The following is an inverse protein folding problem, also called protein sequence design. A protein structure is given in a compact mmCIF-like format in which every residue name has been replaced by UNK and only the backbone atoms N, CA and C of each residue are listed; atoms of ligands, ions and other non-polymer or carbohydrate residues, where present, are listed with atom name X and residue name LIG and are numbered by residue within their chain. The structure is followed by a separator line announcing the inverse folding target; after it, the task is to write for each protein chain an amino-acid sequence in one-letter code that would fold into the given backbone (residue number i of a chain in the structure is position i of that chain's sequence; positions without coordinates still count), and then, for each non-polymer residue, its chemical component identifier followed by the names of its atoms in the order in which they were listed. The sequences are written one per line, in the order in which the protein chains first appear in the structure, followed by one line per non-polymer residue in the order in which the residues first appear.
data_IF_287243706277
#
_entry.id   IF_287243706277
#
_cell.length_a   1.000
_cell.length_b   1.000
_cell.length_c   1.000
_cell.angle_alpha   90.00
_cell.angle_beta   90.00
_cell.angle_gamma   90.00
#
_symmetry.space_group_name_H-M   'P 1'
#
loop_
_entity.id
_entity.type
_entity.pdbx_description
1 polymer ?
#
# COMPACT_ATOMS: atom_id res chain seq x y z
N UNK A 1 -13.55 -2.06 -31.45
CA UNK A 1 -13.80 -3.19 -31.09
C UNK A 1 -13.65 -3.71 -29.41
N UNK A 2 -14.56 -3.63 -28.75
CA UNK A 2 -15.03 -3.41 -27.75
C UNK A 2 -14.90 -5.15 -27.42
N UNK A 3 -13.94 -5.96 -26.54
CA UNK A 3 -13.77 -7.22 -26.28
C UNK A 3 -14.00 -7.23 -24.91
N UNK A 4 -15.63 -7.97 -24.45
CA UNK A 4 -16.00 -7.96 -22.93
C UNK A 4 -15.08 -9.13 -22.45
N UNK A 5 -13.80 -8.88 -21.80
CA UNK A 5 -13.62 -9.43 -20.62
C UNK A 5 -14.37 -10.38 -19.68
N UNK A 6 -14.23 -11.62 -19.57
CA UNK A 6 -15.14 -12.21 -18.79
C UNK A 6 -14.32 -12.52 -18.08
N UNK A 7 -14.53 -11.98 -16.51
CA UNK A 7 -14.24 -12.70 -15.34
C UNK A 7 -15.00 -13.66 -14.71
N UNK A 8 -14.34 -14.57 -14.48
CA UNK A 8 -15.30 -15.83 -13.41
C UNK A 8 -14.47 -16.41 -12.51
N UNK A 9 -14.76 -16.81 -11.82
CA UNK A 9 -14.09 -17.63 -10.18
C UNK A 9 -14.03 -18.68 -11.16
N UNK A 10 -12.89 -19.28 -11.03
CA UNK A 10 -12.31 -21.08 -10.96
C UNK A 10 -12.91 -21.68 -10.44
N UNK A 11 -13.82 -22.83 -10.81
CA UNK A 11 -13.77 -23.63 -10.05
C UNK A 11 -12.70 -24.71 -8.97
N UNK A 12 -12.09 -23.67 -8.19
CA UNK A 12 -10.94 -24.46 -7.93
C UNK A 12 -11.09 -25.87 -7.47
N UNK A 13 -10.73 -27.13 -7.27
CA UNK A 13 -10.63 -28.20 -6.48
C UNK A 13 -10.05 -27.73 -5.09
N UNK A 14 -10.45 -28.56 -4.06
CA UNK A 14 -10.07 -28.70 -2.54
C UNK A 14 -8.35 -29.17 -2.60
N UNK A 15 -7.26 -28.71 -3.42
CA UNK A 15 -6.25 -29.10 -3.18
C UNK A 15 -5.74 -28.95 -1.58
N UNK A 16 -5.87 -30.05 -0.80
CA UNK A 16 -5.04 -30.17 0.46
C UNK A 16 -3.87 -29.76 0.69
N UNK A 17 -3.07 -28.94 0.53
CA UNK A 17 -1.94 -28.59 0.94
C UNK A 17 -2.23 -27.61 2.64
N UNK A 18 -1.84 -28.91 3.50
CA UNK A 18 -1.78 -28.06 4.99
C UNK A 18 -0.79 -27.63 5.40
N UNK A 19 -0.83 -25.99 5.46
CA UNK A 19 0.23 -25.24 6.25
C UNK A 19 -0.27 -24.43 6.92
N UNK A 20 -0.11 -25.01 8.08
CA UNK A 20 -0.35 -23.71 9.02
C UNK A 20 0.09 -22.02 8.90
N UNK A 21 -0.65 -21.20 8.62
CA UNK A 21 -0.60 -19.85 8.55
C UNK A 21 -0.82 -19.37 10.06
N UNK A 22 0.02 -19.04 10.47
CA UNK A 22 0.38 -18.38 12.27
C UNK A 22 -0.10 -16.73 11.56
N UNK A 23 -1.59 -16.76 12.02
CA UNK A 23 -1.55 -15.14 12.25
C UNK A 23 -0.62 -14.07 12.87
N UNK A 24 0.09 -13.37 11.81
CA UNK A 24 0.49 -12.06 12.14
C UNK A 24 -0.65 -11.09 12.89
N UNK A 25 -0.99 -10.90 13.87
CA UNK A 25 -2.21 -10.09 14.27
C UNK A 25 -1.87 -8.32 13.94
N UNK A 26 -2.44 -8.20 12.63
CA UNK A 26 -3.40 -7.20 12.34
C UNK A 26 -4.19 -6.98 13.35
N UNK A 27 -4.27 -6.07 14.67
CA UNK A 27 -4.96 -5.74 15.36
C UNK A 27 -6.24 -4.88 14.83
N UNK A 28 -7.37 -5.47 14.58
CA UNK A 28 -8.48 -4.47 13.80
C UNK A 28 -8.49 -3.38 14.73
N UNK A 29 -8.39 -1.84 13.78
CA UNK A 29 -8.96 -0.90 14.35
C UNK A 29 -10.01 -0.97 14.05
N UNK A 30 -10.77 -0.76 15.50
CA UNK A 30 -12.37 -0.40 15.92
C UNK A 30 -13.40 0.49 14.55
N UNK A 31 -14.14 -0.33 15.06
CA UNK A 31 -15.03 0.21 13.21
C UNK A 31 -15.71 1.33 14.20
N UNK A 32 -15.76 2.57 14.48
CA UNK A 32 -16.96 3.47 14.99
C UNK A 32 -18.23 3.46 14.18
N UNK A 33 -19.04 3.37 14.66
CA UNK A 33 -20.71 2.72 14.39
C UNK A 33 -20.91 4.36 14.54
N UNK A 34 -21.07 4.79 13.21
CA UNK A 34 -21.97 5.95 12.86
C UNK A 34 -23.58 5.79 12.44
N UNK A 35 -24.34 5.68 13.31
CA UNK A 35 -25.78 5.05 13.47
C UNK A 35 -26.38 6.65 13.11
N UNK A 36 -27.98 6.41 12.56
CA UNK A 36 -28.34 7.99 12.19
C UNK A 36 -28.94 8.36 11.01
N UNK A 37 -30.04 7.54 10.38
CA UNK A 37 -30.68 8.01 9.73
C UNK A 37 -31.75 9.18 9.87
N UNK A 38 -32.14 10.52 9.15
CA UNK A 38 -33.33 10.20 8.94
C UNK A 38 -33.71 10.92 7.21
N UNK A 39 -34.79 10.41 7.22
CA UNK A 39 -35.93 10.90 6.51
C UNK A 39 -35.73 11.80 4.65
N UNK A 40 -36.61 11.06 4.28
CA UNK A 40 -36.68 11.88 2.58
C UNK A 40 -37.75 12.69 2.77
N UNK A 41 -37.38 14.17 2.45
CA UNK A 41 -38.16 15.34 2.28
C UNK A 41 -38.25 15.93 0.81
N UNK A 42 -38.91 16.27 -0.09
CA UNK A 42 -38.85 16.45 -1.49
C UNK A 42 -38.99 17.95 -1.01
N UNK A 43 -38.28 18.85 -1.50
CA UNK A 43 -38.62 20.15 -1.66
C UNK A 43 -37.77 21.31 -2.27
N UNK A 44 -38.19 21.08 -3.72
CA UNK A 44 -36.98 22.46 -4.72
C UNK A 44 -37.67 23.56 -4.04
N UNK A 45 -36.48 24.51 -4.21
CA UNK A 45 -35.87 26.02 -4.23
C UNK A 45 -34.54 26.04 -4.11
N UNK A 46 -34.34 26.72 -5.27
CA UNK A 46 -33.53 27.47 -5.74
C UNK A 46 -32.41 28.56 -4.34
N UNK A 47 -31.18 28.11 -4.41
CA UNK A 47 -30.83 29.22 -3.39
C UNK A 47 -29.42 29.69 -4.12
N UNK A 48 -28.94 30.75 -3.83
CA UNK A 48 -27.61 31.23 -4.68
C UNK A 48 -26.62 30.77 -3.76
N UNK A 49 -25.36 30.21 -4.40
CA UNK A 49 -24.10 29.97 -3.58
C UNK A 49 -23.49 31.69 -3.79
N UNK A 50 -24.07 32.03 -2.49
CA UNK A 50 -22.97 33.46 -1.84
C UNK A 50 -22.07 32.66 -1.36
N UNK A 51 -20.74 33.05 -1.90
CA UNK A 51 -19.24 32.83 -1.72
C UNK A 51 -18.86 33.31 -0.11
N UNK A 52 -18.65 32.51 0.47
CA UNK A 52 -18.30 32.61 1.65
C UNK A 52 -16.29 32.86 2.03
N UNK A 53 -16.05 33.45 1.84
CA UNK A 53 -14.77 33.98 2.01
C UNK A 53 -14.31 32.71 3.07
N UNK A 54 -13.32 32.26 3.01
CA UNK A 54 -12.29 31.44 4.07
C UNK A 54 -12.08 32.69 5.36
N UNK A 55 -12.72 32.32 6.50
CA UNK A 55 -12.24 33.36 7.72
C UNK A 55 -10.41 33.37 7.90
N UNK A 56 -9.49 34.45 7.60
CA UNK A 56 -8.41 34.41 8.33
C UNK A 56 -8.25 33.51 9.34
N UNK A 57 -6.64 32.63 9.36
CA UNK A 57 -6.90 31.58 10.10
C UNK A 57 -6.14 32.46 11.37
N UNK A 58 -6.17 32.48 12.22
CA UNK A 58 -5.47 33.23 13.71
C UNK A 58 -4.29 33.14 13.58
N UNK A 59 -3.98 34.80 13.60
CA UNK A 59 -2.57 34.98 13.96
C UNK A 59 -1.55 34.18 15.03
N UNK A 60 -2.42 33.06 16.06
CA UNK A 60 -1.44 32.73 17.16
C UNK A 60 -1.34 31.55 16.46
N UNK A 61 -1.20 30.78 15.55
CA UNK A 61 -0.39 29.86 15.29
C UNK A 61 1.32 29.71 14.59
N UNK A 62 1.43 31.13 14.47
CA UNK A 62 2.71 31.67 14.41
C UNK A 62 3.57 31.32 15.81
N UNK A 63 3.03 31.68 16.78
CA UNK A 63 4.12 31.88 18.00
C UNK A 63 4.42 30.66 18.68
N UNK A 64 3.97 29.33 18.09
CA UNK A 64 4.66 28.09 18.46
C UNK A 64 5.68 27.45 17.88
N UNK A 65 5.88 27.86 16.38
CA UNK A 65 6.25 27.82 15.21
C UNK A 65 8.33 28.40 15.44
N UNK A 66 8.69 29.71 15.94
CA UNK A 66 9.30 30.12 16.34
C UNK A 66 10.70 29.92 17.47
N UNK A 67 10.13 28.63 18.29
CA UNK A 67 10.74 28.02 19.35
C UNK A 67 12.07 27.01 19.39
N UNK A 68 12.12 26.83 18.30
CA UNK A 68 13.23 25.29 18.16
C UNK A 68 13.68 25.11 17.69
N UNK A 69 14.14 25.93 16.48
CA UNK A 69 14.93 26.28 15.68
C UNK A 69 16.82 25.25 15.91
N UNK A 70 16.56 24.09 15.87
CA UNK A 70 17.86 23.10 15.42
C UNK A 70 17.90 22.16 16.87
N UNK A 71 16.95 21.83 17.60
CA UNK A 71 16.17 20.90 18.40
C UNK A 71 15.86 19.89 17.86
N UNK A 72 16.15 18.80 18.69
CA UNK A 72 15.66 17.40 18.32
C UNK A 72 13.32 17.31 18.19
N UNK A 73 13.12 16.75 16.94
CA UNK A 73 11.79 16.91 16.97
C UNK A 73 11.19 16.14 17.95
N UNK A 74 10.00 16.87 18.25
CA UNK A 74 9.12 15.80 19.37
C UNK A 74 8.98 14.37 18.74
N UNK A 75 8.43 13.59 19.96
CA UNK A 75 8.32 12.18 19.14
C UNK A 75 6.28 11.65 18.53
N UNK A 76 6.44 12.36 17.45
CA UNK A 76 5.36 12.08 17.07
C UNK A 76 4.49 11.24 15.75
N UNK A 77 5.17 10.38 15.72
CA UNK A 77 5.07 9.76 14.34
C UNK A 77 3.24 8.72 14.61
N UNK A 78 3.20 8.27 15.65
CA UNK A 78 1.94 7.77 16.28
C UNK A 78 0.72 8.28 15.63
N UNK A 79 1.10 10.45 15.85
CA UNK A 79 -0.06 11.05 15.58
C UNK A 79 0.14 11.64 13.84
N UNK A 80 0.92 11.21 13.32
CA UNK A 80 1.67 11.35 12.19
C UNK A 80 0.65 10.24 11.44
N UNK A 81 0.94 9.11 11.83
CA UNK A 81 0.59 7.66 11.00
C UNK A 81 -1.11 8.15 11.07
N UNK A 82 -1.43 8.87 12.08
CA UNK A 82 -3.34 8.61 12.57
C UNK A 82 -3.27 9.61 11.36
N UNK A 83 -3.23 10.90 11.60
CA UNK A 83 -3.38 11.80 10.07
C UNK A 83 -3.60 11.43 8.52
N UNK A 84 -1.92 10.70 8.14
CA UNK A 84 -1.77 10.00 6.99
C UNK A 84 -2.96 8.80 6.64
N UNK A 85 -3.63 8.08 7.85
CA UNK A 85 -4.81 7.02 7.71
C UNK A 85 -6.33 8.29 7.28
N UNK A 86 -5.99 9.62 7.74
CA UNK A 86 -7.34 10.24 7.61
C UNK A 86 -7.23 11.34 6.46
N UNK A 87 -6.08 10.74 5.47
CA UNK A 87 -5.37 11.61 4.19
C UNK A 87 -5.18 12.99 4.66
N UNK A 88 -4.47 13.23 5.33
CA UNK A 88 -3.80 14.78 6.09
C UNK A 88 -2.95 14.59 5.62
N UNK A 89 -1.85 14.66 4.07
CA UNK A 89 -0.43 14.61 3.67
C UNK A 89 -1.08 15.90 2.24
N UNK A 90 0.29 16.26 2.38
CA UNK A 90 1.49 16.60 2.66
C UNK A 90 1.50 17.01 4.23
N UNK A 91 2.52 16.18 5.02
CA UNK A 91 2.41 16.69 6.54
C UNK A 91 3.70 17.68 6.65
N UNK A 92 3.35 18.81 7.36
CA UNK A 92 4.28 20.08 7.29
C UNK A 92 5.65 19.73 7.77
N UNK A 93 6.04 20.38 7.18
CA UNK A 93 7.77 20.38 7.13
C UNK A 93 8.22 20.80 8.67
N UNK A 94 9.01 19.75 9.63
CA UNK A 94 9.53 20.79 10.76
C UNK A 94 11.34 21.33 10.52
N UNK A 95 10.98 22.23 11.77
CA UNK A 95 11.79 22.97 12.16
C UNK A 95 13.08 22.56 12.76
N UNK A 96 13.14 21.38 12.96
CA UNK A 96 13.95 20.51 14.26
C UNK A 96 14.63 18.98 13.57
N UNK A 97 15.09 18.97 13.85
CA UNK A 97 16.10 17.76 14.03
C UNK A 97 15.70 16.21 14.13
N UNK A 98 15.60 15.44 12.74
CA UNK A 98 15.09 14.06 13.75
C UNK A 98 15.81 13.06 14.58
N UNK A 99 15.63 12.67 15.17
CA UNK A 99 16.23 11.80 16.51
C UNK A 99 17.25 10.75 15.90
N UNK A 100 18.38 10.77 15.76
CA UNK A 100 19.62 9.93 15.55
C UNK A 100 19.57 8.61 16.71
N UNK A 101 19.61 7.53 15.97
CA UNK A 101 19.82 6.28 17.17
C UNK A 101 21.25 6.59 17.84
N UNK A 102 21.31 5.57 18.71
CA UNK A 102 22.13 5.49 19.88
C UNK A 102 23.51 5.13 19.44
N UNK A 103 23.13 3.47 18.48
CA UNK A 103 24.43 3.23 17.97
C UNK A 103 23.69 2.65 16.70
N UNK A 104 24.52 3.83 15.77
CA UNK A 104 24.10 3.73 14.33
C UNK A 104 25.22 2.90 14.01
N UNK A 105 24.46 1.88 12.93
CA UNK A 105 25.82 0.65 12.35
C UNK A 105 25.40 0.61 10.95
N UNK A 106 26.42 0.83 10.09
CA UNK A 106 26.16 1.29 8.60
C UNK A 106 25.88 -0.01 7.97
N UNK A 107 24.88 0.31 6.79
CA UNK A 107 23.73 -0.85 6.12
C UNK A 107 25.40 -1.77 5.56
N UNK A 108 24.68 -3.26 5.33
CA UNK A 108 25.21 -4.07 4.46
C UNK A 108 25.79 -3.71 3.43
N UNK A 109 26.61 -3.62 2.41
CA UNK A 109 26.92 -3.06 1.16
C UNK A 109 26.19 -4.12 0.03
N UNK A 110 25.51 -3.37 -0.91
CA UNK A 110 24.84 -4.28 -2.01
C UNK A 110 25.53 -5.41 -2.50
N UNK A 111 25.55 -6.22 -3.05
CA UNK A 111 23.78 -6.90 -3.10
C UNK A 111 23.89 -7.10 -1.93
N UNK A 112 24.72 -8.00 -1.11
CA UNK A 112 24.31 -8.58 0.40
C UNK A 112 22.75 -7.91 1.16
N UNK A 113 22.88 -6.97 1.60
CA UNK A 113 21.64 -5.99 1.86
C UNK A 113 20.46 -6.16 1.56
N UNK A 114 20.06 -6.74 0.43
CA UNK A 114 19.06 -6.83 -0.51
C UNK A 114 18.35 -7.69 -0.07
N UNK A 115 19.06 -8.81 0.96
CA UNK A 115 18.38 -9.88 1.71
C UNK A 115 18.83 -10.35 3.34
N UNK A 116 18.85 -9.24 3.36
CA UNK A 116 20.05 -9.13 4.97
C UNK A 116 18.64 -8.71 5.59
N UNK A 117 18.80 -8.77 6.69
CA UNK A 117 17.82 -8.09 8.11
C UNK A 117 19.00 -6.76 8.51
N UNK A 118 18.47 -5.29 8.44
CA UNK A 118 19.28 -4.95 9.41
C UNK A 118 19.45 -4.95 11.03
N UNK A 119 20.28 -4.21 11.69
CA UNK A 119 20.78 -4.35 13.13
C UNK A 119 19.39 -3.39 13.60
N UNK A 120 19.15 -4.11 14.67
CA UNK A 120 18.21 -3.57 15.69
C UNK A 120 18.59 -2.36 16.17
N UNK A 121 19.79 -1.94 16.77
CA UNK A 121 20.09 -0.90 17.25
C UNK A 121 20.76 0.11 16.64
N UNK A 122 20.40 0.06 14.72
CA UNK A 122 20.77 1.24 14.05
C UNK A 122 19.16 2.23 13.86
N UNK A 123 18.20 1.78 14.61
CA UNK A 123 16.93 2.36 14.13
C UNK A 123 16.32 2.92 16.28
N UNK A 124 15.66 4.36 16.25
CA UNK A 124 15.15 4.31 16.83
C UNK A 124 13.47 3.75 17.09
N UNK A 125 13.49 3.06 18.01
CA UNK A 125 11.88 2.15 17.88
C UNK A 125 11.02 2.49 19.17
N UNK A 126 11.10 3.68 19.40
CA UNK A 126 10.09 4.06 20.65
C UNK A 126 8.64 4.19 20.57
N UNK A 127 8.25 4.37 19.25
CA UNK A 127 7.18 4.63 18.40
C UNK A 127 6.46 3.66 18.78
N UNK A 128 7.35 2.21 18.78
CA UNK A 128 6.88 1.18 18.00
C UNK A 128 6.41 0.02 19.30
N UNK A 129 5.22 -0.65 19.38
CA UNK A 129 5.04 -1.73 19.93
C UNK A 129 5.97 -2.74 19.95
N UNK A 130 6.63 -2.75 18.33
CA UNK A 130 7.92 -3.90 18.46
C UNK A 130 9.23 -3.25 18.97
N UNK A 131 10.31 -3.78 19.80
CA UNK A 131 11.46 -3.33 19.73
C UNK A 131 12.59 -3.76 18.91
N UNK A 132 11.75 -5.13 17.67
CA UNK A 132 12.97 -5.57 17.10
C UNK A 132 12.46 -6.02 15.53
N UNK A 133 12.86 -6.07 14.51
CA UNK A 133 12.35 -6.30 12.91
C UNK A 133 12.16 -7.89 13.36
N UNK A 134 12.63 -8.45 14.07
CA UNK A 134 11.62 -10.16 14.17
C UNK A 134 10.64 -10.17 14.70
N UNK A 135 9.82 -8.60 15.30
CA UNK A 135 9.09 -9.06 16.03
C UNK A 135 7.94 -8.41 15.32
N UNK A 136 8.31 -7.47 14.50
CA UNK A 136 7.64 -6.21 13.24
C UNK A 136 7.42 -7.40 12.04
N UNK A 137 8.32 -8.69 11.86
CA UNK A 137 8.34 -9.61 10.82
C UNK A 137 6.78 -10.49 10.66
N UNK A 138 6.37 -11.11 11.96
CA UNK A 138 5.72 -11.88 11.89
C UNK A 138 6.50 -13.33 11.81
N UNK A 139 5.75 -14.05 11.55
CA UNK A 139 5.99 -15.73 10.98
C UNK A 139 6.05 -15.98 9.30
N UNK A 140 6.38 -14.16 8.98
CA UNK A 140 6.01 -14.50 7.31
C UNK A 140 7.44 -15.05 6.36
N UNK A 141 7.37 -16.35 6.46
CA UNK A 141 8.50 -16.93 5.03
C UNK A 141 8.17 -16.20 3.89
N UNK A 142 9.79 -15.99 3.07
CA UNK A 142 9.63 -15.16 2.04
C UNK A 142 8.84 -16.35 1.01
N UNK A 143 7.97 -16.15 0.53
CA UNK A 143 7.23 -17.14 -0.09
C UNK A 143 6.72 -16.15 -2.20
N UNK A 144 7.65 -15.26 -2.23
CA UNK A 144 7.54 -13.79 -3.53
C UNK A 144 8.02 -14.41 -4.50
N UNK A 145 9.22 -15.42 -4.06
CA UNK A 145 10.52 -15.32 -5.19
C UNK A 145 9.98 -15.55 -6.57
N UNK A 146 9.19 -16.38 -6.56
CA UNK A 146 8.29 -17.15 -7.66
C UNK A 146 7.84 -16.26 -8.17
N UNK A 147 6.47 -15.82 -7.80
CA UNK A 147 5.58 -14.29 -8.30
C UNK A 147 6.04 -13.31 -8.83
N UNK A 148 7.37 -12.51 -8.11
CA UNK A 148 7.87 -11.68 -8.82
C UNK A 148 8.64 -12.12 -10.29
N UNK A 149 9.39 -13.35 -10.42
CA UNK A 149 9.76 -13.72 -11.55
C UNK A 149 8.24 -13.80 -13.25
N UNK A 150 7.50 -13.92 -12.35
CA UNK A 150 5.79 -14.51 -13.35
C UNK A 150 5.55 -12.99 -13.69
N UNK A 151 5.45 -11.81 -12.82
CA UNK A 151 5.74 -10.96 -13.03
C UNK A 151 6.59 -10.14 -14.13
N UNK A 152 7.79 -10.11 -13.95
CA UNK A 152 8.49 -9.92 -15.17
C UNK A 152 8.10 -10.54 -16.44
N UNK A 153 8.21 -11.86 -16.54
CA UNK A 153 7.59 -12.65 -17.50
C UNK A 153 6.63 -11.81 -18.43
N UNK A 154 5.18 -11.49 -17.26
CA UNK A 154 4.40 -11.49 -18.17
C UNK A 154 4.79 -9.89 -18.46
N UNK A 155 4.93 -9.10 -17.98
CA UNK A 155 4.94 -7.83 -18.65
C UNK A 155 6.17 -7.90 -19.58
N UNK A 156 7.07 -8.93 -19.61
CA UNK A 156 7.74 -9.41 -20.88
C UNK A 156 7.21 -10.05 -21.62
N UNK A 157 6.15 -10.39 -21.82
CA UNK A 157 5.85 -11.14 -22.42
C UNK A 157 4.60 -10.45 -23.67
N UNK A 158 4.08 -9.31 -23.05
CA UNK A 158 3.69 -8.69 -24.46
C UNK A 158 5.09 -8.00 -24.79
N UNK A 159 5.44 -7.75 -26.54
CA UNK A 159 6.49 -7.35 -26.95
C UNK A 159 7.43 -6.09 -26.76
N UNK A 160 7.32 -6.02 -25.34
CA UNK A 160 8.01 -5.23 -24.21
C UNK A 160 9.54 -6.31 -24.36
N UNK A 161 10.40 -5.21 -25.31
CA UNK A 161 11.75 -6.24 -25.14
C UNK A 161 12.65 -6.22 -24.21
N UNK A 162 13.35 -7.28 -23.81
CA UNK A 162 13.91 -7.44 -22.52
C UNK A 162 14.72 -5.74 -22.09
N UNK A 163 14.44 -5.40 -20.87
CA UNK A 163 14.71 -4.41 -20.18
C UNK A 163 14.15 -3.48 -20.18
N UNK A 164 12.54 -3.64 -20.54
CA UNK A 164 11.54 -2.29 -21.02
C UNK A 164 11.04 -2.29 -19.80
N UNK A 165 11.17 -2.90 -18.90
CA UNK A 165 10.45 -2.49 -17.42
C UNK A 165 11.92 -1.96 -16.26
N UNK A 166 11.77 -0.71 -15.99
CA UNK A 166 12.86 -0.10 -15.46
C UNK A 166 12.05 0.70 -14.32
N UNK A 167 11.04 1.03 -13.86
CA UNK A 167 10.75 1.70 -12.90
C UNK A 167 9.29 1.17 -12.34
N UNK A 168 8.57 1.19 -11.02
CA UNK A 168 7.46 0.98 -10.79
C UNK A 168 7.28 1.39 -9.29
N UNK A 169 6.33 1.24 -8.76
CA UNK A 169 6.16 1.27 -7.22
C UNK A 169 5.23 -0.17 -6.77
N UNK A 170 5.92 -0.12 -5.47
CA UNK A 170 5.31 -1.27 -4.72
C UNK A 170 4.56 -0.54 -3.26
N UNK A 171 3.11 -0.84 -3.54
CA UNK A 171 1.92 -0.28 -2.38
C UNK A 171 2.13 -1.06 -1.33
N UNK A 172 2.86 -0.49 -0.06
CA UNK A 172 2.71 -0.90 1.22
C UNK A 172 3.64 -2.24 1.35
N UNK A 173 4.71 -2.37 0.94
CA UNK A 173 5.51 -3.58 0.54
C UNK A 173 6.16 -4.38 1.16
N UNK A 174 4.84 -4.84 2.44
CA UNK A 174 5.08 -6.38 3.12
C UNK A 174 6.62 -6.56 3.64
N UNK A 175 6.89 -7.72 3.12
CA UNK A 175 8.00 -8.57 3.97
C UNK A 175 9.82 -8.01 3.14
N UNK A 176 9.38 -7.06 1.62
CA UNK A 176 9.82 -6.34 0.63
C UNK A 176 10.90 -7.09 0.00
N UNK A 177 10.44 -8.28 -0.01
CA UNK A 177 10.92 -9.40 -1.02
C UNK A 177 10.69 -8.86 -3.02
N UNK A 178 9.42 -8.75 -3.17
CA UNK A 178 9.47 -8.31 -4.47
C UNK A 178 10.41 -7.25 -4.91
N UNK A 179 10.33 -6.00 -4.04
CA UNK A 179 11.08 -5.22 -4.42
C UNK A 179 12.88 -5.51 -4.45
N UNK A 180 13.07 -6.30 -3.48
CA UNK A 180 14.52 -6.69 -3.61
C UNK A 180 14.94 -7.54 -5.10
N UNK A 181 13.73 -8.49 -5.17
CA UNK A 181 13.98 -9.13 -6.19
C UNK A 181 14.17 -8.62 -7.58
N UNK A 182 13.43 -7.49 -7.74
CA UNK A 182 12.82 -6.29 -8.93
C UNK A 182 14.54 -5.46 -9.08
N UNK A 183 14.92 -5.43 -7.77
CA UNK A 183 16.69 -4.94 -7.87
C UNK A 183 17.56 -5.23 -8.14
N UNK A 184 17.53 -6.49 -8.10
CA UNK A 184 18.29 -7.88 -8.51
C UNK A 184 18.76 -7.66 -10.19
N UNK A 185 17.45 -7.53 -11.17
CA UNK A 185 17.09 -7.36 -11.98
C UNK A 185 17.19 -6.04 -12.94
N UNK A 186 17.66 -4.94 -11.67
CA UNK A 186 18.15 -3.64 -12.43
C UNK A 186 16.79 -2.51 -12.49
N UNK A 187 16.01 -3.28 -12.00
CA UNK A 187 14.54 -2.33 -11.85
C UNK A 187 14.07 -1.42 -10.70
N UNK A 188 14.33 -0.28 -10.89
CA UNK A 188 13.88 0.76 -10.02
C UNK A 188 12.64 0.44 -9.19
N UNK A 189 12.02 0.26 -8.02
CA UNK A 189 10.66 0.24 -7.75
C UNK A 189 10.88 1.00 -6.11
N UNK A 190 10.11 1.94 -5.98
CA UNK A 190 9.91 2.85 -5.18
C UNK A 190 9.10 2.39 -4.06
N UNK A 191 9.02 2.08 -2.85
CA UNK A 191 8.36 1.31 -1.70
C UNK A 191 7.58 2.35 -0.85
N UNK A 192 5.93 2.29 -0.79
CA UNK A 192 5.60 2.53 0.34
C UNK A 192 5.04 2.18 1.43
N UNK A 193 4.97 3.40 2.27
CA UNK A 193 4.78 2.45 3.76
C UNK A 193 4.35 3.35 4.83
N UNK A 194 3.32 3.30 5.55
CA UNK A 194 3.41 4.32 6.48
C UNK A 194 4.03 3.74 7.87
N UNK A 195 4.62 2.55 8.23
CA UNK A 195 5.44 2.62 9.21
C UNK A 195 4.35 1.71 10.85
N UNK A 196 3.96 0.90 10.01
CA UNK A 196 2.42 0.42 11.04
C UNK A 196 3.23 -0.69 11.60
N UNK A 197 3.13 -0.56 13.06
CA UNK A 197 3.73 -1.01 14.19
C UNK A 197 5.32 -1.50 13.78
N UNK A 198 5.52 -0.58 12.94
CA UNK A 198 7.40 -0.66 12.77
C UNK A 198 8.11 0.36 12.16
N UNK A 199 9.34 0.63 11.78
CA UNK A 199 9.89 1.25 11.25
C UNK A 199 10.30 0.68 9.99
N UNK A 200 9.09 0.91 9.00
CA UNK A 200 9.53 -0.23 7.38
C UNK A 200 10.39 0.41 6.62
N UNK A 201 9.95 1.82 6.39
CA UNK A 201 10.86 2.55 5.85
C UNK A 201 12.36 2.76 5.80
N UNK A 202 13.00 2.94 7.26
CA UNK A 202 14.01 2.69 7.65
C UNK A 202 14.84 1.28 7.18
N UNK A 203 13.40 -0.15 7.18
CA UNK A 203 14.12 -1.47 6.76
C UNK A 203 14.47 -1.27 5.42
N UNK A 204 13.74 -0.83 4.51
CA UNK A 204 13.59 -0.55 3.41
C UNK A 204 14.94 0.25 2.83
N UNK A 205 15.32 1.20 3.46
CA UNK A 205 16.31 2.05 3.00
C UNK A 205 17.81 1.56 3.39
N UNK A 206 17.44 0.78 4.27
CA UNK A 206 18.85 -0.24 4.56
C UNK A 206 19.01 -1.46 3.72
N UNK A 207 18.17 -1.63 3.18
CA UNK A 207 18.24 -2.70 2.11
C UNK A 207 19.13 -2.00 0.81
N UNK A 208 19.43 -0.85 0.48
CA UNK A 208 19.39 -0.11 -0.58
C UNK A 208 18.33 0.33 -1.71
N UNK A 209 17.32 0.07 -0.92
CA UNK A 209 15.93 -0.05 -1.58
C UNK A 209 15.39 1.57 -1.40
N UNK A 210 13.89 2.45 -2.24
CA UNK A 210 13.51 3.54 -2.29
C UNK A 210 12.31 3.01 -1.16
N UNK A 211 12.66 3.71 -0.17
CA UNK A 211 10.99 4.09 0.89
C UNK A 211 10.65 5.30 0.10
N UNK A 212 9.34 5.30 0.47
CA UNK A 212 8.31 6.63 0.52
C UNK A 212 7.22 6.43 1.56
N UNK A 213 7.34 7.25 2.56
CA UNK A 213 6.19 7.42 3.67
C UNK A 213 5.12 7.89 3.12
N UNK A 214 4.00 7.11 2.41
CA UNK A 214 2.62 7.57 1.85
C UNK A 214 2.03 6.84 2.12
N UNK A 215 0.35 6.87 2.41
CA UNK A 215 -0.77 6.37 2.50
C UNK A 215 -1.37 5.87 1.72
N UNK A 216 -2.27 5.01 1.33
CA UNK A 216 -3.43 4.55 0.16
C UNK A 216 -4.34 5.66 -0.13
N UNK A 217 -4.44 6.92 0.72
CA UNK A 217 -5.19 7.49 0.68
C UNK A 217 -5.11 8.88 0.12
N UNK A 218 -3.57 8.52 -0.20
CA UNK A 218 -2.40 10.01 -0.81
C UNK A 218 -2.82 9.69 -2.47
N UNK A 219 -3.13 10.91 -2.97
CA UNK A 219 -2.15 10.77 -4.34
C UNK A 219 -1.11 10.44 -4.59
N UNK A 220 -0.97 9.32 -5.52
CA UNK A 220 0.55 9.24 -5.79
C UNK A 220 1.53 10.30 -6.58
N UNK A 221 2.68 10.33 -5.77
CA UNK A 221 3.31 11.72 -6.26
C UNK A 221 4.50 11.34 -7.71
N UNK A 222 3.83 10.54 -8.48
CA UNK A 222 3.93 10.37 -9.97
C UNK A 222 3.38 11.07 -11.07
N UNK A 223 4.04 11.24 -12.18
CA UNK A 223 3.29 12.38 -13.51
C UNK A 223 2.79 10.99 -13.93
N UNK A 224 1.97 11.24 -14.55
CA UNK A 224 0.67 10.21 -15.05
C UNK A 224 1.82 9.49 -16.15
N UNK A 225 1.64 8.26 -16.52
CA UNK A 225 1.82 7.30 -17.26
C UNK A 225 3.17 7.08 -17.50
N UNK A 226 3.90 7.56 -16.52
CA UNK A 226 5.71 7.17 -15.81
C UNK A 226 6.03 5.62 -15.62
N UNK A 227 4.96 4.79 -14.80
CA UNK A 227 5.23 3.57 -14.33
C UNK A 227 5.00 2.54 -15.36
N UNK A 228 6.05 1.44 -15.20
CA UNK A 228 6.36 0.38 -16.28
C UNK A 228 5.74 -1.05 -15.04
N UNK A 229 5.20 -0.47 -13.59
CA UNK A 229 4.86 -2.23 -12.65
C UNK A 229 4.30 -1.06 -11.73
N UNK A 230 3.02 -1.08 -11.19
CA UNK A 230 2.63 -1.45 -9.71
C UNK A 230 2.34 -2.50 -8.84
N UNK A 231 2.37 -2.90 -7.96
CA UNK A 231 2.83 -3.99 -7.18
C UNK A 231 1.85 -3.88 -5.78
N UNK A 232 0.79 -4.26 -5.87
CA UNK A 232 0.64 -4.61 -3.86
C UNK A 232 0.18 -5.88 -3.78
N UNK A 233 0.66 -6.16 -2.42
CA UNK A 233 0.68 -7.09 -2.03
C UNK A 233 -0.02 -6.82 -0.34
N UNK A 234 -1.73 -7.69 -0.03
CA UNK A 234 -2.02 -7.47 0.97
C UNK A 234 -2.84 -6.40 1.40
N UNK A 235 -2.16 -5.46 0.52
CA UNK A 235 -2.48 -3.21 1.10
C UNK A 235 -3.67 -3.61 1.06
N UNK A 236 -3.93 -3.04 -0.15
CA UNK A 236 -5.23 -3.39 -1.06
C UNK A 236 -6.12 -4.64 -1.05
N UNK A 237 -7.39 -4.28 -0.47
CA UNK A 237 -8.15 -5.06 0.05
C UNK A 237 -9.75 -4.23 0.71
N UNK A 238 -10.66 -5.56 1.08
CA UNK A 238 -11.79 -5.03 1.43
C UNK A 238 -11.78 -4.53 2.97
N UNK A 239 -11.18 -4.22 3.63
CA UNK A 239 -10.62 -2.87 4.93
C UNK A 239 -10.75 -1.65 3.96
N UNK A 240 -10.55 -1.16 3.34
CA UNK A 240 -10.48 0.09 2.83
C UNK A 240 -12.22 0.60 1.78
N UNK A 241 -12.97 1.05 2.34
CA UNK A 241 -13.97 2.12 1.73
C UNK A 241 -13.99 1.98 0.60
N UNK A 242 -14.94 1.07 -0.12
CA UNK A 242 -14.37 1.09 -1.45
C UNK A 242 -14.78 2.16 -2.89
N UNK A 243 -15.35 3.46 -2.64
CA UNK A 243 -15.11 4.85 -2.58
C UNK A 243 -13.72 5.34 -2.90
N UNK A 244 -12.89 4.75 -2.04
CA UNK A 244 -11.27 5.20 -1.55
C UNK A 244 -10.65 4.27 -2.16
N UNK A 245 -11.27 2.94 -2.55
CA UNK A 245 -10.30 1.67 -3.27
C UNK A 245 -10.35 1.99 -4.47
N UNK A 246 -11.89 2.49 -5.19
CA UNK A 246 -11.85 2.66 -6.54
C UNK A 246 -11.54 4.00 -6.85
N UNK A 247 -11.16 5.16 -5.88
CA UNK A 247 -9.77 6.07 -6.38
C UNK A 247 -8.42 6.04 -6.56
N UNK A 248 -7.84 4.74 -5.55
CA UNK A 248 -6.74 4.42 -5.43
C UNK A 248 -6.49 3.51 -6.92
N UNK A 249 -7.25 2.81 -7.34
CA UNK A 249 -7.10 2.49 -8.56
C UNK A 249 -7.39 2.71 -9.63
N UNK A 250 -8.25 3.93 -9.72
CA UNK A 250 -8.07 4.98 -11.02
C UNK A 250 -6.31 5.96 -10.68
N UNK A 251 -6.32 6.08 -9.66
CA UNK A 251 -4.73 6.63 -9.59
C UNK A 251 -3.10 5.57 -9.81
N UNK A 252 -3.65 4.45 -9.50
CA UNK A 252 -2.91 3.28 -10.61
C UNK A 252 -2.73 3.57 -11.46
N UNK A 253 -4.04 3.13 -11.96
CA UNK A 253 -4.04 3.65 -13.65
C UNK A 253 -3.52 4.68 -14.17
N UNK A 254 -4.00 5.71 -13.64
CA UNK A 254 -2.87 6.79 -14.19
C UNK A 254 -1.66 7.07 -14.34
N UNK A 255 -0.64 6.35 -13.01
CA UNK A 255 0.62 6.70 -13.01
C UNK A 255 0.83 5.67 -14.33
N UNK A 256 0.35 4.34 -14.36
CA UNK A 256 0.76 3.04 -15.27
C UNK A 256 0.87 3.55 -16.70
N UNK A 257 2.01 3.77 -17.49
CA UNK A 257 2.13 4.40 -18.94
C UNK A 257 1.65 3.27 -19.35
N UNK A 258 1.39 3.45 -21.06
CA UNK A 258 0.61 2.85 -21.85
C UNK A 258 1.69 1.31 -22.11
N UNK A 259 0.58 0.13 -21.39
CA UNK A 259 1.74 -1.31 -21.85
C UNK A 259 2.03 -1.67 -20.09
N UNK A 260 2.22 -0.72 -19.26
CA UNK A 260 2.21 -1.13 -18.07
C UNK A 260 1.66 -2.07 -17.33
N UNK A 261 1.87 -2.42 -16.09
CA UNK A 261 0.66 -3.81 -15.85
C UNK A 261 0.72 -2.98 -13.82
N UNK A 262 -0.44 -3.33 -13.57
CA UNK A 262 -1.02 -3.59 -12.50
C UNK A 262 -0.70 -5.06 -11.87
N UNK A 263 0.34 -5.12 -10.75
CA UNK A 263 0.04 -6.69 -10.41
C UNK A 263 -0.53 -6.32 -8.62
N UNK A 264 -1.58 -6.97 -9.13
CA UNK A 264 -2.64 -6.85 -7.50
C UNK A 264 -2.31 -8.46 -6.77
N UNK A 265 -1.59 -8.10 -5.60
CA UNK A 265 -1.17 -9.68 -5.19
C UNK A 265 -2.36 -10.04 -3.56
N UNK A 266 -2.77 -11.37 -3.49
CA UNK A 266 -3.25 -11.69 -2.33
C UNK A 266 -4.16 -10.21 -1.36
N UNK A 267 -4.96 -9.97 -2.56
CA UNK A 267 -6.31 -9.10 -2.24
C UNK A 267 -7.30 -9.96 -1.57
N UNK A 268 -7.58 -9.44 -0.87
CA UNK A 268 -8.68 -10.28 -0.11
C UNK A 268 -10.28 -9.27 0.00
N UNK A 269 -11.61 -10.49 0.02
CA UNK A 269 -12.83 -10.03 -0.30
C UNK A 269 -13.30 -10.71 0.13
N UNK A 270 -14.66 -10.19 0.66
CA UNK A 270 -15.94 -11.41 0.71
C UNK A 270 -16.15 -11.95 -0.61
N UNK A 271 -16.84 -13.41 -0.64
CA UNK A 271 -16.89 -13.57 -1.70
C UNK A 271 -18.64 -12.95 -2.48
N UNK A 272 -19.11 -12.68 -1.85
CA UNK A 272 -20.42 -11.70 -2.36
C UNK A 272 -19.87 -10.31 -3.08
N UNK A 273 -18.65 -9.92 -2.22
CA UNK A 273 -18.49 -8.16 -3.17
C UNK A 273 -17.55 -8.40 -4.08
N UNK A 274 -16.97 -10.16 -4.66
CA UNK A 274 -16.00 -10.06 -5.86
C UNK A 274 -16.81 -9.93 -7.41
N UNK A 275 -17.98 -10.21 -7.31
CA UNK A 275 -18.64 -10.37 -8.43
C UNK A 275 -19.43 -9.06 -8.93
N UNK A 276 -20.11 -8.62 -7.39
CA UNK A 276 -21.29 -7.69 -7.62
C UNK A 276 -20.25 -5.87 -7.19
N UNK A 277 -19.03 -5.95 -6.72
CA UNK A 277 -18.47 -4.89 -6.35
C UNK A 277 -16.68 -4.58 -7.14
N UNK A 278 -15.86 -5.71 -7.05
CA UNK A 278 -15.07 -5.38 -7.37
C UNK A 278 -14.70 -5.75 -8.90
N UNK A 279 -15.10 -6.92 -9.34
CA UNK A 279 -15.07 -7.03 -11.16
C UNK A 279 -15.69 -5.90 -11.69
N UNK A 280 -16.78 -5.23 -11.68
CA UNK A 280 -17.33 -4.42 -11.81
C UNK A 280 -16.50 -2.72 -11.64
N UNK A 281 -16.01 -2.62 -11.03
CA UNK A 281 -15.02 -1.59 -11.05
C UNK A 281 -13.82 -1.64 -11.46
N UNK A 282 -12.92 -3.05 -11.20
CA UNK A 282 -11.98 -3.38 -12.54
C UNK A 282 -12.24 -2.70 -13.81
N UNK A 283 -13.89 -3.53 -14.48
CA UNK A 283 -13.86 -3.17 -15.69
C UNK A 283 -14.26 -1.23 -15.71
N UNK A 284 -15.10 -0.87 -15.06
CA UNK A 284 -15.19 0.57 -15.07
C UNK A 284 -13.65 1.64 -15.19
N UNK A 285 -12.87 0.93 -14.45
CA UNK A 285 -11.35 1.93 -14.54
C UNK A 285 -10.80 1.67 -15.96
N UNK A 286 -11.47 0.51 -16.54
CA UNK A 286 -10.72 -0.10 -17.61
C UNK A 286 -9.22 -0.30 -17.57
N UNK A 287 -8.81 -1.61 -16.49
CA UNK A 287 -7.85 -2.29 -16.38
C UNK A 287 -8.41 -4.03 -16.94
N UNK A 288 -7.61 -4.58 -17.76
CA UNK A 288 -7.52 -5.74 -18.79
C UNK A 288 -6.67 -6.86 -18.12
N UNK A 289 -7.74 -7.86 -17.68
CA UNK A 289 -7.15 -9.19 -17.06
C UNK A 289 -6.51 -9.77 -17.80
N UNK A 290 -4.94 -9.61 -17.85
CA UNK A 290 -3.96 -10.71 -17.83
C UNK A 290 -3.75 -11.83 -17.55
N UNK A 291 -3.98 -11.70 -16.08
CA UNK A 291 -4.18 -13.40 -15.60
C UNK A 291 -4.78 -12.67 -14.58
N UNK A 292 -5.23 -14.24 -13.70
CA UNK A 292 -6.09 -14.45 -12.51
C UNK A 292 -6.25 -15.34 -12.00
N UNK A 293 -6.07 -15.32 -10.57
CA UNK A 293 -6.29 -16.33 -9.99
C UNK A 293 -7.00 -16.31 -8.68
N UNK A 294 -8.35 -16.77 -8.40
CA UNK A 294 -9.07 -17.07 -6.86
C UNK A 294 -8.90 -18.29 -5.98
N UNK A 295 -8.78 -18.09 -5.03
CA UNK A 295 -8.77 -19.02 -4.03
C UNK A 295 -9.40 -18.78 -3.02
N UNK A 296 -10.22 -19.37 -2.08
CA UNK A 296 -10.98 -19.07 -1.16
C UNK A 296 -9.77 -19.14 0.42
N UNK A 297 -10.03 -18.27 1.72
CA UNK A 297 -9.07 -17.28 2.38
C UNK A 297 -9.60 -18.41 3.50
N UNK A 298 -8.56 -19.64 3.89
CA UNK A 298 -9.30 -20.39 5.03
C UNK A 298 -8.81 -19.99 6.68
N UNK A 299 -8.66 -18.86 6.62
CA UNK A 299 -7.44 -18.86 8.40
C UNK A 299 -8.78 -18.66 9.21
N UNK A 300 -9.49 -18.09 8.77
CA UNK A 300 -10.71 -17.58 9.79
C UNK A 300 -11.91 -18.45 9.14
N UNK A 301 -11.87 -19.39 8.64
CA UNK A 301 -12.86 -20.43 8.86
C UNK A 301 -13.66 -20.64 7.45
N UNK A 302 -13.98 -21.48 7.06
CA UNK A 302 -14.83 -21.86 5.58
C UNK A 302 -16.07 -21.13 5.53
N UNK A 303 -16.55 -20.45 6.59
CA UNK A 303 -17.51 -20.03 6.84
C UNK A 303 -18.19 -18.30 6.75
N UNK A 304 -16.52 -17.92 6.61
CA UNK A 304 -16.29 -16.35 6.16
C UNK A 304 -16.49 -16.08 4.73
N UNK A 305 -16.14 -16.66 4.15
CA UNK A 305 -16.61 -16.65 2.89
C UNK A 305 -15.34 -15.76 2.04
N UNK A 306 -14.62 -15.99 2.68
CA UNK A 306 -13.18 -14.61 2.49
C UNK A 306 -12.48 -15.52 1.00
N UNK A 307 -12.39 -14.51 0.17
CA UNK A 307 -11.28 -14.96 -0.95
C UNK A 307 -9.82 -14.20 -1.10
N UNK A 308 -9.18 -14.95 -1.51
CA UNK A 308 -8.25 -14.06 -2.26
C UNK A 308 -7.70 -14.23 -3.50
N UNK A 309 -7.27 -13.04 -4.16
CA UNK A 309 -7.02 -12.79 -5.86
C UNK A 309 -6.02 -12.15 -5.93
N UNK A 310 -5.04 -13.10 -7.02
CA UNK A 310 -4.02 -12.61 -7.09
C UNK A 310 -4.67 -12.13 -8.73
N UNK A 311 -3.79 -10.98 -9.35
CA UNK A 311 -4.30 -10.57 -10.77
C UNK A 311 -3.41 -9.58 -11.40
N UNK A 312 -3.12 -9.83 -12.52
CA UNK A 312 -2.29 -8.97 -13.45
C UNK A 312 -2.97 -8.39 -14.40
N UNK A 313 -3.49 -6.94 -14.23
CA UNK A 313 -4.22 -6.28 -14.97
C UNK A 313 -3.64 -5.33 -15.94
#
# INVERSE_FOLDING_TARGET
MEGVTTWRRSRGAAGGGGGRAVAAGAKAGRQVEAGGRPAQGQGRGDVPIAGAGVPPVPRRAGAIHELHGGRECPFDEASTQRLMLKGCEPQPRHRCRPRTPAEYVEPTPLSASLWAVPPDTGIVWDAYTCKSYAASRGAARPRTTTTARTALTSASGRRTARGSVRIGLDIGGGSRTFVARMREHGVMVVTTSVNFDGPFNNFIASRGLVPMHLSVASRLPFFDGTLNVVHSMHVLSSWIPDAMLESAFFDVFRVLRLGGVFWLDHFFCLGSQLDATYLPMFDRIGFKKLWWNAGKKLDRGIHMDEWYISALL
#
